data_IF_588410640467
#
_entry.id   IF_588410640467
#
_cell.length_a   1.000
_cell.length_b   1.000
_cell.length_c   1.000
_cell.angle_alpha   90.00
_cell.angle_beta   90.00
_cell.angle_gamma   90.00
#
_symmetry.space_group_name_H-M   'P 1'
#
loop_
_entity.id
_entity.type
_entity.pdbx_description
1 polymer ?
#
# COMPACT_ATOMS: atom_id res chain seq x y z
N UNK A 1 1.72 11.48 17.68
CA UNK A 1 2.38 10.50 16.81
C UNK A 1 2.95 11.02 15.33
N UNK A 2 3.67 11.08 15.50
CA UNK A 2 4.47 11.57 14.19
C UNK A 2 5.58 10.37 14.45
N UNK A 3 4.97 9.17 13.45
CA UNK A 3 6.15 8.48 12.77
C UNK A 3 6.47 8.41 11.48
N UNK A 4 8.39 7.73 11.45
CA UNK A 4 8.60 8.02 10.19
C UNK A 4 7.67 7.67 9.19
N UNK A 5 7.55 8.42 8.23
CA UNK A 5 7.15 7.95 6.63
C UNK A 5 7.95 7.99 5.96
N UNK A 6 7.97 6.83 5.39
CA UNK A 6 8.69 6.07 3.89
C UNK A 6 8.16 6.83 2.88
N UNK A 7 9.01 7.61 2.04
CA UNK A 7 8.68 8.28 0.70
C UNK A 7 9.44 7.19 -0.30
N UNK A 8 9.27 7.78 -1.93
CA UNK A 8 10.21 7.44 -2.62
C UNK A 8 11.30 7.76 -2.80
N UNK A 9 11.30 8.88 -2.22
CA UNK A 9 13.42 9.08 -2.57
C UNK A 9 14.29 7.91 -0.90
N UNK A 10 13.42 7.67 0.19
CA UNK A 10 13.74 6.45 0.71
C UNK A 10 13.81 5.27 0.27
N UNK A 11 12.71 4.87 -0.41
CA UNK A 11 13.34 3.61 -1.51
C UNK A 11 14.34 3.34 -2.30
N UNK A 12 14.21 4.43 -2.99
CA UNK A 12 15.46 4.97 -4.03
C UNK A 12 17.08 4.82 -3.18
N UNK A 13 17.02 5.28 -2.00
CA UNK A 13 18.20 5.16 -1.04
C UNK A 13 18.26 3.91 -0.75
N UNK A 14 17.52 2.94 -0.56
CA UNK A 14 17.87 1.25 -0.03
C UNK A 14 18.00 1.01 -0.79
N UNK A 15 17.37 0.92 -2.24
CA UNK A 15 18.24 0.17 -3.71
C UNK A 15 19.59 0.68 -3.62
N UNK A 16 20.01 2.11 -3.67
CA UNK A 16 21.20 2.21 -4.16
C UNK A 16 22.17 1.86 -2.90
N UNK A 17 21.69 1.82 -1.91
CA UNK A 17 23.04 0.92 -0.76
C UNK A 17 23.26 -0.48 -0.70
N UNK A 18 22.09 -1.41 -1.63
CA UNK A 18 21.69 -2.84 -1.78
C UNK A 18 22.67 -3.26 -2.89
N UNK A 19 22.09 -2.43 -3.90
CA UNK A 19 22.48 -2.77 -5.34
C UNK A 19 23.87 -2.30 -5.97
N UNK A 20 24.54 -1.11 -5.46
CA UNK A 20 25.58 -0.61 -5.76
C UNK A 20 25.58 0.80 -6.82
N UNK A 21 24.22 0.52 -7.56
CA UNK A 21 23.81 1.40 -8.81
C UNK A 21 24.03 3.38 -8.26
N UNK A 22 23.92 3.85 -9.07
CA UNK A 22 23.81 5.22 -8.97
C UNK A 22 22.85 5.46 -8.28
N UNK A 23 23.02 6.79 -7.54
CA UNK A 23 20.83 7.09 -7.04
C UNK A 23 20.08 7.45 -8.12
N UNK A 24 20.33 7.70 -9.46
CA UNK A 24 19.90 8.37 -10.40
C UNK A 24 19.15 7.07 -10.68
N UNK A 25 20.33 5.54 -11.25
CA UNK A 25 19.22 4.49 -11.34
C UNK A 25 18.31 4.18 -10.87
N UNK A 26 19.34 4.01 -9.38
CA UNK A 26 18.06 3.16 -8.27
C UNK A 26 16.56 4.22 -8.04
N UNK A 27 16.52 5.30 -8.31
CA UNK A 27 15.68 6.68 -8.14
C UNK A 27 14.40 5.65 -9.67
N UNK A 28 15.23 5.87 -10.72
CA UNK A 28 14.98 4.95 -11.75
C UNK A 28 13.71 3.73 -12.04
N UNK A 29 14.59 3.02 -11.19
CA UNK A 29 14.23 1.37 -11.05
C UNK A 29 13.06 1.76 -10.22
N UNK A 30 13.16 2.14 -8.95
CA UNK A 30 11.55 2.73 -8.13
C UNK A 30 10.66 3.18 -8.72
N UNK A 31 11.11 4.03 -9.36
CA UNK A 31 10.01 4.79 -10.46
C UNK A 31 9.37 3.77 -11.70
N UNK A 32 10.10 2.99 -12.38
CA UNK A 32 9.30 2.30 -12.87
C UNK A 32 8.68 1.30 -12.56
N UNK A 33 9.36 0.74 -11.31
CA UNK A 33 8.41 -0.42 -10.66
C UNK A 33 7.04 0.20 -10.16
N UNK A 34 6.85 1.13 -9.67
CA UNK A 34 5.38 1.84 -9.31
C UNK A 34 4.91 2.12 -10.42
N UNK A 35 5.42 2.70 -11.60
CA UNK A 35 4.80 2.68 -12.99
C UNK A 35 4.24 1.34 -13.41
N UNK A 36 4.94 0.29 -13.89
CA UNK A 36 3.91 -0.64 -14.08
C UNK A 36 2.68 -1.52 -12.78
N UNK A 37 3.53 -1.31 -11.80
CA UNK A 37 1.89 -1.62 -11.23
C UNK A 37 0.74 -0.57 -11.01
N UNK A 38 1.08 0.80 -11.15
CA UNK A 38 -0.22 1.78 -11.54
C UNK A 38 -1.05 1.08 -13.34
N UNK A 39 -0.05 0.91 -13.92
CA UNK A 39 -0.07 0.47 -15.41
C UNK A 39 -1.40 -0.41 -15.37
N UNK A 40 -0.95 -1.65 -14.19
CA UNK A 40 -1.70 -2.85 -14.14
C UNK A 40 -3.07 -2.65 -13.56
N UNK A 41 -2.71 -2.34 -12.56
CA UNK A 41 -4.27 -1.63 -11.66
C UNK A 41 -5.57 -0.81 -12.75
N UNK A 42 -4.85 0.39 -13.58
CA UNK A 42 -5.59 0.88 -14.72
C UNK A 42 -6.01 0.27 -15.87
N UNK A 43 -5.32 -0.84 -16.25
CA UNK A 43 -6.17 -1.90 -17.26
C UNK A 43 -6.95 -2.82 -16.25
N UNK A 44 -7.47 -2.78 -14.89
CA UNK A 44 -8.27 -3.87 -14.40
C UNK A 44 -7.66 -5.00 -14.29
N UNK A 45 -6.28 -4.82 -13.74
CA UNK A 45 -5.25 -6.32 -13.88
C UNK A 45 -5.28 -6.45 -12.29
N UNK A 46 -4.80 -7.47 -11.84
CA UNK A 46 -4.90 -7.79 -10.31
C UNK A 46 -2.85 -8.22 -10.19
N UNK A 47 -2.68 -7.22 -9.34
CA UNK A 47 -1.11 -7.08 -8.98
C UNK A 47 -0.46 -7.97 -7.88
N UNK A 48 -0.06 -8.79 -8.11
CA UNK A 48 0.47 -10.25 -6.55
C UNK A 48 1.64 -9.85 -6.45
N UNK A 49 2.14 -9.21 -5.51
CA UNK A 49 3.48 -8.78 -4.75
C UNK A 49 3.65 -10.41 -3.71
N UNK A 50 4.19 -11.24 -3.92
CA UNK A 50 4.83 -12.37 -3.07
C UNK A 50 5.20 -11.79 -1.94
N UNK A 51 4.83 -12.43 -0.49
CA UNK A 51 5.13 -12.28 0.50
C UNK A 51 4.73 -10.60 1.43
N UNK A 52 4.28 -10.02 0.48
CA UNK A 52 3.94 -8.05 0.73
C UNK A 52 2.48 -8.42 0.41
N UNK A 53 1.62 -8.27 -0.87
CA UNK A 53 0.55 -8.06 -1.23
C UNK A 53 -0.16 -7.99 -2.17
N UNK A 54 -1.73 -7.71 -2.47
CA UNK A 54 -2.45 -8.29 -3.32
C UNK A 54 -2.78 -6.94 -3.73
N UNK A 55 -2.81 -6.32 -4.93
CA UNK A 55 -3.40 -5.11 -5.65
C UNK A 55 -4.81 -5.56 -6.43
N UNK A 56 -6.06 -5.47 -6.47
CA UNK A 56 -7.07 -5.62 -7.26
C UNK A 56 -8.48 -4.88 -7.08
N UNK A 57 -8.54 -4.31 -8.52
CA UNK A 57 -9.54 -3.68 -8.89
C UNK A 57 -11.04 -4.09 -8.70
N UNK A 58 -12.08 -3.55 -8.18
CA UNK A 58 -13.34 -3.78 -8.23
C UNK A 58 -14.19 -2.52 -8.40
N UNK A 59 -15.18 -3.23 -9.32
CA UNK A 59 -16.45 -2.67 -9.22
C UNK A 59 -17.04 -2.39 -8.15
N UNK A 60 -17.88 -1.47 -7.84
CA UNK A 60 -18.98 -1.02 -6.53
C UNK A 60 -20.11 -0.37 -7.09
N UNK A 61 -20.87 -1.36 -7.06
CA UNK A 61 -22.32 -0.76 -7.33
C UNK A 61 -22.71 0.11 -6.77
N UNK A 62 -23.77 0.98 -7.08
CA UNK A 62 -24.88 2.16 -6.39
C UNK A 62 -25.21 1.03 -5.12
N UNK A 63 -25.05 2.56 -3.92
CA UNK A 63 -25.38 1.94 -3.03
C UNK A 63 -25.88 3.59 -2.05
N UNK A 64 -26.82 3.62 -1.53
CA UNK A 64 -26.85 4.78 -0.38
C UNK A 64 -26.32 4.73 0.55
N UNK A 65 -25.61 5.89 0.84
CA UNK A 65 -24.74 6.35 1.88
C UNK A 65 -25.37 7.28 2.64
N UNK A 66 -24.35 8.09 3.91
CA UNK A 66 -25.27 8.94 4.81
C UNK A 66 -24.33 10.40 4.86
N UNK A 67 -24.42 11.23 4.66
CA UNK A 67 -23.94 12.71 4.76
C UNK A 67 -23.25 12.47 6.66
N UNK A 68 -22.05 12.42 6.60
CA UNK A 68 -21.40 11.93 8.22
C UNK A 68 -22.24 13.07 9.42
N UNK A 69 -22.16 14.22 8.77
CA UNK A 69 -22.62 15.47 9.76
C UNK A 69 -24.13 15.82 9.97
N UNK A 70 -24.76 15.48 8.64
CA UNK A 70 -26.21 15.59 8.82
C UNK A 70 -27.23 14.19 8.77
N UNK A 71 -26.58 13.43 8.47
CA UNK A 71 -27.18 12.05 8.62
C UNK A 71 -28.11 11.93 6.91
N UNK A 72 -27.96 13.02 6.64
CA UNK A 72 -28.83 12.48 4.98
C UNK A 72 -28.37 11.96 4.55
N UNK A 73 -29.64 10.93 3.50
CA UNK A 73 -29.28 9.95 2.96
C UNK A 73 -28.32 10.81 1.38
N UNK A 74 -27.70 9.80 1.08
CA UNK A 74 -26.87 10.72 -0.29
C UNK A 74 -26.63 9.30 -1.45
N UNK A 75 -27.05 9.24 -2.23
CA UNK A 75 -26.39 8.22 -3.27
C UNK A 75 -24.85 8.01 -3.81
N UNK A 76 -24.55 7.04 -3.73
CA UNK A 76 -22.82 6.70 -3.62
C UNK A 76 -22.97 6.31 -5.21
N UNK A 77 -22.15 6.86 -6.22
CA UNK A 77 -22.61 6.40 -7.80
C UNK A 77 -21.35 4.89 -8.04
N UNK A 78 -21.56 4.33 -8.45
CA UNK A 78 -21.12 3.04 -9.12
C UNK A 78 -19.80 3.61 -9.48
N UNK A 79 -18.62 2.90 -9.37
CA UNK A 79 -17.03 2.89 -9.67
C UNK A 79 -16.16 2.20 -9.35
N UNK A 80 -14.97 2.06 -9.88
CA UNK A 80 -13.79 1.32 -9.72
C UNK A 80 -13.19 1.76 -8.63
N UNK A 81 -12.70 0.52 -7.49
CA UNK A 81 -11.68 1.52 -6.97
C UNK A 81 -10.90 -0.13 -6.71
N UNK A 82 -9.32 0.38 -6.09
CA UNK A 82 -8.52 -0.19 -5.87
C UNK A 82 -8.46 -0.62 -4.42
N UNK A 83 -8.37 -2.01 -4.22
CA UNK A 83 -7.88 -2.42 -2.84
C UNK A 83 -6.66 -3.35 -2.51
N UNK A 84 -6.13 -2.77 -1.50
CA UNK A 84 -4.62 -3.68 -1.07
C UNK A 84 -5.51 -4.73 0.46
N UNK A 85 -4.41 -5.89 -0.08
CA UNK A 85 -4.75 -7.21 0.72
C UNK A 85 -3.23 -7.59 1.20
N UNK A 86 -2.95 -7.34 1.99
CA UNK A 86 -1.56 -7.44 3.13
C UNK A 86 -1.56 -9.00 3.13
N UNK A 87 -0.60 -9.91 2.61
CA UNK A 87 -0.32 -11.43 2.77
C UNK A 87 -0.66 -11.46 4.09
N UNK A 88 -0.64 -13.15 4.35
CA UNK A 88 -0.08 -13.17 6.09
C UNK A 88 1.06 -13.33 6.12
N UNK A 89 2.03 -13.73 5.28
CA UNK A 89 3.43 -13.51 5.95
C UNK A 89 3.78 -11.99 6.27
N UNK A 90 3.21 -10.66 5.39
CA UNK A 90 3.49 -9.54 6.12
C UNK A 90 2.60 -9.29 7.38
N UNK A 91 1.26 -9.83 7.61
CA UNK A 91 0.65 -9.92 8.71
C UNK A 91 1.10 -10.26 9.99
N UNK A 92 1.64 -11.54 9.89
CA UNK A 92 2.80 -12.07 11.15
C UNK A 92 3.54 -11.48 11.28
N UNK A 93 4.56 -10.99 10.22
CA UNK A 93 5.27 -10.07 11.15
C UNK A 93 4.83 -8.75 11.68
N UNK A 94 4.45 -8.24 11.17
CA UNK A 94 3.32 -6.83 11.81
C UNK A 94 2.91 -7.51 13.26
N UNK A 95 2.51 -8.60 13.08
CA UNK A 95 2.01 -9.33 14.63
C UNK A 95 2.90 -9.28 15.62
N UNK A 96 4.26 -10.14 15.59
CA UNK A 96 5.69 -10.24 15.85
C UNK A 96 6.20 -9.03 16.66
N UNK A 97 6.43 -8.07 15.22
CA UNK A 97 6.80 -7.11 16.02
C UNK A 97 5.60 -5.94 16.92
N UNK A 98 4.69 -5.94 16.69
CA UNK A 98 3.47 -5.63 17.95
C UNK A 98 4.30 -6.13 19.63
N UNK A 99 4.47 -7.55 18.93
CA UNK A 99 4.26 -8.88 20.50
C UNK A 99 5.61 -7.72 20.96
N UNK A 100 6.64 -8.07 20.27
CA UNK A 100 7.66 -7.26 20.96
C UNK A 100 8.36 -6.32 21.65
N UNK A 101 7.38 -5.07 20.11
CA UNK A 101 7.60 -4.01 21.22
C UNK A 101 6.40 -3.55 22.90
N UNK A 102 5.28 -4.50 22.89
CA UNK A 102 4.67 -4.85 24.21
C UNK A 102 5.45 -5.32 25.44
N UNK A 103 6.67 -6.17 24.72
CA UNK A 103 7.75 -7.00 26.43
C UNK A 103 8.08 -6.08 26.80
N UNK A 104 8.95 -4.98 25.63
CA UNK A 104 9.79 -4.08 25.95
C UNK A 104 9.23 -3.64 26.52
N UNK A 105 8.12 -3.01 27.08
CA UNK A 105 7.55 -1.41 27.69
C UNK A 105 7.10 -2.13 29.29
N UNK A 106 6.94 -3.49 29.28
CA UNK A 106 6.38 -4.52 30.09
C UNK A 106 7.78 -4.43 31.50
N UNK A 107 9.46 -4.96 30.93
CA UNK A 107 10.00 -5.36 31.42
C UNK A 107 10.86 -3.49 31.56
#
# INVERSE_FOLDING_TARGET
>A
MGGKTLTRAELAEAVYRKVGLSRTESAQLVEMVLQEVCDAVVRGETVKLSSFATFQVRDKNERIGRNPKTGEEVPISPRRVMTFKASNVLKDRILKAHQARRMRKSA
#
